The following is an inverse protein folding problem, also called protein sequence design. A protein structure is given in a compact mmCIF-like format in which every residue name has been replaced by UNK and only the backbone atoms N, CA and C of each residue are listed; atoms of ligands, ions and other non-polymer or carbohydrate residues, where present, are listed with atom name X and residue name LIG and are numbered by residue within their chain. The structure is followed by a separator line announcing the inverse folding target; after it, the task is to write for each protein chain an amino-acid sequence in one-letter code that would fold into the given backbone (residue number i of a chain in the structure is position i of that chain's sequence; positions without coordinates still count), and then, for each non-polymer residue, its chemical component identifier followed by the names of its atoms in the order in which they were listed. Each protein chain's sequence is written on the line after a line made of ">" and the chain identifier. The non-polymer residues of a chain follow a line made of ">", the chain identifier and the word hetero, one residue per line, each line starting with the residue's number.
data_IF_925587977363
#
_entry.id   IF_925587977363
#
_cell.length_a   1.000
_cell.length_b   1.000
_cell.length_c   1.000
_cell.angle_alpha   90.00
_cell.angle_beta   90.00
_cell.angle_gamma   90.00
#
_symmetry.space_group_name_H-M   'P 1'
#
loop_
_entity.id
_entity.type
_entity.pdbx_description
1 polymer ?
#
# COMPACT_ATOMS: atom_id res chain seq x y z
N UNK A 1 -5.75 -19.84 -13.27
CA UNK A 1 -5.34 -18.81 -13.05
C UNK A 1 -4.71 -18.42 -11.92
N UNK A 2 -3.09 -18.17 -11.93
CA UNK A 2 -2.65 -17.99 -10.40
C UNK A 2 -2.94 -16.74 -10.40
N UNK A 3 -3.51 -16.86 -9.37
CA UNK A 3 -4.26 -14.85 -8.42
C UNK A 3 -2.67 -14.81 -7.77
N UNK A 4 -1.79 -13.94 -8.29
CA UNK A 4 -0.86 -13.56 -7.64
C UNK A 4 -1.70 -13.00 -6.30
N UNK A 5 -0.68 -12.54 -5.68
CA UNK A 5 -0.87 -11.83 -3.74
C UNK A 5 -0.86 -10.13 -4.44
N UNK A 6 -2.22 -9.68 -4.94
CA UNK A 6 -1.59 -7.85 -5.04
C UNK A 6 -2.22 -7.51 -3.91
N UNK A 7 -1.80 -6.62 -3.15
CA UNK A 7 -1.71 -5.51 -1.92
C UNK A 7 -1.73 -4.15 -2.52
N UNK A 8 -3.20 -3.87 -2.25
CA UNK A 8 -3.44 -2.18 -2.36
C UNK A 8 -3.01 -1.36 -1.16
N UNK A 9 -2.04 -0.28 -1.32
CA UNK A 9 -1.96 0.71 -0.67
C UNK A 9 -2.50 1.93 -0.78
N UNK A 10 -3.31 2.56 -0.24
CA UNK A 10 -4.10 3.98 -0.55
C UNK A 10 -3.82 4.65 1.28
N UNK A 11 -3.44 5.90 0.74
CA UNK A 11 -3.21 7.19 0.96
C UNK A 11 -5.10 7.48 1.65
N UNK A 12 -5.24 7.76 2.55
CA UNK A 12 -6.78 8.58 2.96
C UNK A 12 -6.90 9.85 2.99
N UNK A 13 -5.74 10.86 2.65
CA UNK A 13 -5.74 12.10 3.17
C UNK A 13 -5.30 12.79 1.99
N UNK A 14 -4.30 11.98 0.92
CA UNK A 14 -3.57 12.76 -0.53
C UNK A 14 -4.53 11.29 -1.39
N UNK A 15 -4.02 11.85 -2.75
CA UNK A 15 -4.52 11.02 -4.06
C UNK A 15 -3.48 10.03 -4.35
N UNK A 16 -2.69 9.54 -3.07
CA UNK A 16 -1.79 8.16 -3.02
C UNK A 16 -2.21 7.31 -2.87
N UNK A 17 -2.09 6.26 -4.22
CA UNK A 17 -2.54 5.03 -4.53
C UNK A 17 -1.76 3.88 -4.79
N UNK A 18 -1.10 2.86 -4.98
CA UNK A 18 -0.34 2.21 -5.35
C UNK A 18 -0.61 0.27 -5.47
N UNK A 19 -0.57 -0.10 -6.29
CA UNK A 19 -0.62 -1.66 -6.42
C UNK A 19 0.98 -2.45 -6.59
N UNK A 20 1.01 -3.46 -4.89
CA UNK A 20 2.23 -4.57 -5.21
C UNK A 20 2.13 -5.69 -4.98
N UNK A 21 3.01 -6.46 -5.56
CA UNK A 21 2.55 -8.19 -5.53
C UNK A 21 3.30 -8.40 -4.18
N UNK A 22 3.96 -7.72 -3.30
CA UNK A 22 4.47 -8.33 -2.13
C UNK A 22 4.21 -7.21 -0.95
N UNK A 23 3.65 -7.93 0.19
CA UNK A 23 3.33 -7.74 1.40
C UNK A 23 4.46 -6.70 2.05
N UNK A 24 5.60 -7.35 1.44
CA UNK A 24 6.67 -5.89 1.97
C UNK A 24 6.99 -5.25 1.81
N UNK A 25 6.88 -5.11 0.15
CA UNK A 25 6.76 -3.55 -0.92
C UNK A 25 5.53 -2.79 -0.09
N UNK A 26 4.15 -3.68 0.24
CA UNK A 26 3.29 -3.05 0.63
C UNK A 26 3.41 -2.01 1.97
N UNK A 27 4.11 -2.55 2.72
CA UNK A 27 4.66 -2.07 3.76
C UNK A 27 5.15 -0.99 4.13
N UNK A 28 6.87 -1.29 2.93
CA UNK A 28 7.93 -0.53 3.28
C UNK A 28 7.07 0.89 2.46
N UNK A 29 6.07 1.26 1.14
CA UNK A 29 5.79 2.11 1.24
C UNK A 29 4.91 2.90 1.87
N UNK A 30 3.95 2.32 2.65
CA UNK A 30 2.99 2.88 3.46
C UNK A 30 4.02 3.60 4.70
N UNK A 31 4.50 2.86 5.20
CA UNK A 31 5.35 3.50 6.30
C UNK A 31 6.49 4.74 5.78
N UNK A 32 7.11 4.77 4.84
CA UNK A 32 7.85 5.44 3.61
C UNK A 32 7.30 6.99 3.61
N UNK A 33 5.53 6.48 3.04
CA UNK A 33 4.71 8.09 2.94
C UNK A 33 3.94 8.29 4.53
N UNK A 34 3.52 7.59 5.26
CA UNK A 34 3.11 7.89 6.81
C UNK A 34 4.66 8.77 7.30
N UNK A 35 5.36 8.29 7.22
CA UNK A 35 6.37 9.36 8.04
C UNK A 35 6.98 10.10 7.42
N UNK A 36 6.67 10.35 6.39
CA UNK A 36 7.57 11.78 5.65
C UNK A 36 5.96 12.58 5.58
N UNK A 37 4.65 12.33 5.97
CA UNK A 37 3.75 13.46 5.49
C UNK A 37 2.82 13.18 6.46
N UNK A 38 3.18 12.15 7.83
CA UNK A 38 2.64 12.23 8.89
C UNK A 38 0.92 11.94 8.44
N UNK A 39 0.60 11.33 6.99
CA UNK A 39 -0.91 10.77 6.95
C UNK A 39 -1.00 9.36 7.17
N UNK A 40 -2.12 9.09 7.48
CA UNK A 40 -2.87 7.55 7.47
C UNK A 40 -2.90 7.21 6.18
N UNK A 41 -2.26 5.94 6.31
CA UNK A 41 -1.97 4.82 4.77
C UNK A 41 -2.48 3.92 5.02
N UNK A 42 -3.46 2.57 5.01
CA UNK A 42 -3.83 1.56 4.90
C UNK A 42 -3.25 0.76 3.49
N UNK A 43 -3.14 -0.38 4.03
CA UNK A 43 -2.66 -1.75 3.12
C UNK A 43 -3.85 -2.74 3.54
N UNK A 44 -3.92 -3.45 2.23
CA UNK A 44 -4.97 -4.36 1.86
C UNK A 44 -4.34 -4.99 1.00
N UNK A 45 -4.56 -6.94 1.35
CA UNK A 45 -4.42 -7.41 0.15
C UNK A 45 -5.81 -7.81 -0.64
N UNK A 46 -5.46 -7.79 -1.94
CA UNK A 46 -6.90 -8.03 -2.88
C UNK A 46 -6.54 -9.66 -3.87
N UNK A 47 -7.76 -9.84 -4.27
CA UNK A 47 -7.66 -11.48 -4.92
C UNK A 47 -8.13 -10.75 -6.09
#
# INVERSE_FOLDING_TARGET
>A
MTGGLVFHVVCRECPTESLRQSAAEAETLATAHASDTDHSVAVERIE
#
